data_IF_077349068253
#
_entry.id   IF_077349068253
#
_cell.length_a   1.000
_cell.length_b   1.000
_cell.length_c   1.000
_cell.angle_alpha   90.00
_cell.angle_beta   90.00
_cell.angle_gamma   90.00
#
_symmetry.space_group_name_H-M   'P 1'
#
loop_
_entity.id
_entity.type
_entity.pdbx_description
1 polymer ?
#
# COMPACT_ATOMS: atom_id res chain seq x y z
N UNK A 1 26.04 -19.45 -3.55
CA UNK A 1 24.42 -19.82 -3.63
C UNK A 1 23.26 -18.69 -3.61
N UNK A 2 23.92 -17.49 -3.87
CA UNK A 2 22.89 -16.33 -3.70
C UNK A 2 23.14 -16.00 -5.61
N UNK A 3 24.22 -16.06 -6.23
CA UNK A 3 24.56 -15.81 -7.25
C UNK A 3 23.97 -17.10 -8.18
N UNK A 4 23.96 -18.56 -7.79
CA UNK A 4 23.04 -19.37 -8.92
C UNK A 4 21.55 -19.30 -8.41
N UNK A 5 21.36 -18.41 -7.82
CA UNK A 5 19.49 -18.78 -7.43
C UNK A 5 18.86 -17.53 -8.25
N UNK A 6 19.95 -16.59 -8.43
CA UNK A 6 19.33 -15.27 -9.52
C UNK A 6 19.81 -15.75 -10.39
N UNK A 7 20.97 -16.44 -11.10
CA UNK A 7 20.76 -16.61 -12.11
C UNK A 7 19.31 -17.85 -12.89
N UNK A 8 19.55 -18.58 -12.21
CA UNK A 8 18.22 -19.63 -11.84
C UNK A 8 16.48 -18.62 -12.49
N UNK A 9 16.62 -17.83 -11.39
CA UNK A 9 15.48 -16.71 -11.45
C UNK A 9 15.61 -16.35 -12.88
N UNK A 10 16.61 -15.64 -13.56
CA UNK A 10 16.90 -14.63 -14.95
C UNK A 10 16.41 -16.02 -15.61
N UNK A 11 16.88 -16.97 -15.94
CA UNK A 11 16.83 -18.11 -16.97
C UNK A 11 15.02 -18.41 -16.77
N UNK A 12 14.52 -18.64 -15.91
CA UNK A 12 13.23 -18.67 -15.90
C UNK A 12 11.77 -17.51 -16.18
N UNK A 13 12.26 -16.29 -15.88
CA UNK A 13 11.86 -15.15 -16.32
C UNK A 13 11.98 -14.56 -17.70
N UNK A 14 13.33 -15.66 -18.34
CA UNK A 14 13.38 -15.01 -19.59
C UNK A 14 12.43 -16.12 -20.35
N UNK A 15 12.47 -17.38 -19.98
CA UNK A 15 11.83 -18.61 -20.86
C UNK A 15 10.18 -17.73 -20.65
N UNK A 16 9.78 -17.55 -19.68
CA UNK A 16 8.23 -17.31 -19.01
C UNK A 16 7.78 -15.96 -20.18
N UNK A 17 9.01 -14.97 -20.11
CA UNK A 17 8.99 -13.74 -21.19
C UNK A 17 9.14 -14.28 -22.83
N UNK A 18 9.41 -15.00 -22.96
CA UNK A 18 9.68 -16.25 -24.63
C UNK A 18 7.99 -16.33 -24.55
N UNK A 19 7.54 -17.20 -23.66
CA UNK A 19 6.39 -18.25 -23.47
C UNK A 19 4.75 -17.30 -23.33
N UNK A 20 4.86 -15.99 -22.73
CA UNK A 20 3.96 -14.64 -22.83
C UNK A 20 4.49 -13.25 -23.33
N UNK A 21 4.52 -12.93 -24.35
CA UNK A 21 5.27 -11.56 -24.59
C UNK A 21 3.89 -10.75 -23.77
N UNK A 22 3.08 -10.56 -23.93
CA UNK A 22 1.25 -10.28 -23.82
C UNK A 22 1.33 -10.06 -22.41
N UNK A 23 1.72 -11.20 -21.99
CA UNK A 23 1.72 -11.55 -20.12
C UNK A 23 2.80 -10.26 -19.29
N UNK A 24 3.83 -10.00 -19.77
CA UNK A 24 4.58 -9.27 -19.67
C UNK A 24 4.22 -7.92 -19.63
N UNK A 25 3.55 -7.59 -20.84
CA UNK A 25 3.15 -5.98 -21.25
C UNK A 25 2.40 -5.92 -20.53
N UNK A 26 1.50 -6.84 -19.91
CA UNK A 26 0.34 -6.72 -18.47
C UNK A 26 0.41 -6.42 -17.60
N UNK A 27 1.85 -7.12 -16.94
CA UNK A 27 2.20 -7.09 -15.54
C UNK A 27 2.63 -5.79 -15.29
N UNK A 28 3.45 -4.86 -16.29
CA UNK A 28 3.73 -3.40 -16.05
C UNK A 28 2.40 -2.66 -15.40
N UNK A 29 1.26 -3.23 -15.80
CA UNK A 29 -0.18 -3.06 -15.92
C UNK A 29 -0.75 -3.34 -14.69
N UNK A 30 -0.16 -4.15 -13.77
CA UNK A 30 -0.84 -4.58 -12.79
C UNK A 30 -0.90 -3.71 -11.40
N UNK A 31 -1.54 -3.07 -11.99
CA UNK A 31 -2.24 -2.16 -10.75
C UNK A 31 -3.15 -2.64 -9.17
N UNK A 32 -2.37 -2.52 -8.08
CA UNK A 32 -3.68 -3.25 -7.26
C UNK A 32 -4.83 -2.66 -7.17
N UNK A 33 -5.57 -4.34 -7.10
CA UNK A 33 -7.11 -4.21 -7.09
C UNK A 33 -7.74 -3.04 -6.43
N UNK A 34 -7.03 -2.25 -5.68
CA UNK A 34 -7.67 -1.12 -4.65
C UNK A 34 -6.07 0.60 -5.07
N UNK A 35 -6.30 0.76 -5.60
CA UNK A 35 -6.10 2.25 -5.50
C UNK A 35 -6.63 3.65 -4.68
N UNK A 36 -7.93 3.48 -4.27
CA UNK A 36 -7.73 4.48 -3.33
C UNK A 36 -7.57 4.04 -1.89
N UNK A 37 -7.38 4.75 -1.02
CA UNK A 37 -6.86 5.01 0.41
C UNK A 37 -7.76 4.06 1.47
N UNK A 38 -9.53 4.50 0.96
CA UNK A 38 -10.52 4.19 2.06
C UNK A 38 -11.05 2.66 0.92
N UNK A 39 -10.31 2.40 -0.18
CA UNK A 39 -11.29 1.21 -1.19
C UNK A 39 -10.13 0.18 -0.10
N UNK A 40 -8.73 0.73 -0.01
CA UNK A 40 -7.86 -0.12 0.23
C UNK A 40 -8.00 -0.27 2.20
N UNK A 41 -8.80 0.58 3.20
CA UNK A 41 -8.63 0.33 4.35
C UNK A 41 -9.91 -0.69 4.58
N UNK A 42 -10.94 -0.37 4.14
CA UNK A 42 -12.33 -1.11 3.76
C UNK A 42 -11.79 -2.85 3.23
N UNK A 43 -11.17 -2.78 2.61
CA UNK A 43 -10.42 -4.10 2.21
C UNK A 43 -9.83 -4.75 3.51
N UNK A 44 -8.94 -4.04 3.60
CA UNK A 44 -8.17 -4.27 5.02
C UNK A 44 -8.66 -5.33 6.65
N UNK A 45 -9.84 -4.04 6.68
CA UNK A 45 -10.80 -4.21 7.53
C UNK A 45 -11.28 -5.39 7.82
N UNK A 46 -11.71 -5.65 6.49
CA UNK A 46 -12.31 -7.09 6.40
C UNK A 46 -11.58 -8.12 6.41
N UNK A 47 -10.31 -8.10 5.74
CA UNK A 47 -9.42 -8.98 5.67
C UNK A 47 -8.64 -9.52 7.21
N UNK A 48 -8.35 -8.62 7.93
CA UNK A 48 -7.68 -9.13 9.23
C UNK A 48 -8.14 -9.37 10.20
N UNK A 49 -9.49 -9.52 10.14
CA UNK A 49 -11.21 -10.42 11.25
C UNK A 49 -10.77 -12.00 11.28
N UNK A 50 -10.00 -12.31 10.24
CA UNK A 50 -9.62 -14.17 9.99
C UNK A 50 -8.67 -13.87 11.34
N UNK A 51 -8.14 -13.25 11.76
CA UNK A 51 -6.99 -13.27 12.56
C UNK A 51 -6.45 -12.35 14.02
N UNK A 52 -7.72 -11.70 13.67
CA UNK A 52 -8.25 -10.05 14.89
C UNK A 52 -8.97 -10.52 15.29
N UNK A 53 -9.77 -10.17 16.23
CA UNK A 53 -10.69 -9.73 16.98
C UNK A 53 -11.75 -8.52 16.31
N UNK A 54 -13.43 -8.54 16.25
CA UNK A 54 -13.42 -7.20 15.95
C UNK A 54 -13.16 -6.09 16.63
N UNK A 55 -13.18 -4.72 16.78
CA UNK A 55 -12.62 -3.49 16.58
C UNK A 55 -13.72 -2.94 17.65
N UNK A 56 -13.96 -2.62 18.62
CA UNK A 56 -14.76 -1.53 19.38
C UNK A 56 -14.59 -0.68 18.21
N UNK A 57 -16.24 0.03 17.72
CA UNK A 57 -16.63 1.12 16.74
C UNK A 57 -15.94 2.57 17.09
N UNK A 58 -14.51 2.56 16.10
CA UNK A 58 -14.07 2.68 15.80
C UNK A 58 -14.26 4.42 14.78
N UNK A 59 -13.58 5.22 14.80
CA UNK A 59 -13.54 6.33 13.65
C UNK A 59 -12.14 6.41 12.77
N UNK A 60 -12.00 6.15 11.91
CA UNK A 60 -10.64 6.35 10.59
C UNK A 60 -10.74 7.58 9.60
N UNK A 61 -10.64 8.68 9.74
CA UNK A 61 -10.36 9.60 8.82
C UNK A 61 -8.76 9.49 7.99
N UNK A 62 -9.21 9.74 6.72
CA UNK A 62 -8.29 9.99 5.86
C UNK A 62 -7.71 11.52 5.80
N UNK A 63 -6.78 12.39 5.65
CA UNK A 63 -6.81 13.37 5.24
C UNK A 63 -5.42 13.35 4.43
N UNK A 64 -5.42 14.27 3.67
CA UNK A 64 -4.02 14.84 2.75
C UNK A 64 -3.04 16.10 3.61
N UNK A 65 -1.98 15.57 3.75
CA UNK A 65 -0.80 15.85 4.16
C UNK A 65 -0.95 17.58 3.14
N UNK A 66 -0.41 18.94 3.87
CA UNK A 66 -0.11 19.91 3.36
C UNK A 66 1.01 20.11 2.16
N UNK A 67 0.80 20.79 1.21
CA UNK A 67 1.54 20.75 0.49
C UNK A 67 2.93 21.28 0.74
N UNK A 68 3.29 22.10 1.72
CA UNK A 68 4.11 22.75 2.09
C UNK A 68 5.17 21.67 3.29
N UNK A 69 4.41 20.54 3.39
CA UNK A 69 5.18 19.89 3.79
C UNK A 69 4.91 17.97 3.38
N UNK A 70 4.64 17.92 1.97
CA UNK A 70 4.73 17.07 1.48
C UNK A 70 6.18 16.48 0.77
N UNK A 71 6.95 17.19 0.68
CA UNK A 71 8.76 16.88 0.51
C UNK A 71 9.17 16.43 1.57
N UNK A 72 9.41 16.84 3.15
CA UNK A 72 9.40 16.21 4.22
C UNK A 72 8.73 15.12 4.83
N UNK A 73 8.01 14.47 5.12
CA UNK A 73 6.93 13.69 5.23
C UNK A 73 6.73 12.27 4.71
N UNK A 74 6.15 11.14 5.16
CA UNK A 74 6.43 10.30 4.97
C UNK A 74 5.39 9.86 3.64
N UNK A 75 5.15 8.77 3.34
CA UNK A 75 4.01 8.53 1.80
C UNK A 75 2.50 8.46 2.51
N UNK A 76 2.19 8.07 3.80
CA UNK A 76 1.37 8.10 4.95
C UNK A 76 1.88 8.10 6.08
N UNK A 77 1.27 8.45 7.21
CA UNK A 77 1.13 8.06 8.67
C UNK A 77 0.21 8.66 9.27
N UNK A 78 0.09 7.39 10.48
CA UNK A 78 -0.84 8.11 11.55
C UNK A 78 -0.26 9.10 12.86
N UNK A 79 -1.14 9.35 13.52
CA UNK A 79 -0.80 10.11 14.79
C UNK A 79 -1.86 9.37 15.92
N UNK A 80 -1.03 9.58 16.95
CA UNK A 80 -1.74 9.33 18.34
C UNK A 80 -3.04 9.97 18.24
N UNK A 81 -4.19 9.43 18.64
CA UNK A 81 -5.55 10.39 18.96
C UNK A 81 -5.27 11.19 20.00
N UNK A 82 -6.13 12.34 20.22
CA UNK A 82 -6.00 13.15 20.98
C UNK A 82 -6.81 12.56 22.23
N UNK A 83 -6.19 12.52 23.83
CA UNK A 83 -6.60 12.01 24.90
C UNK A 83 -8.49 12.18 25.12
N UNK A 84 -9.02 13.51 24.68
CA UNK A 84 -10.30 13.78 24.64
C UNK A 84 -11.18 12.99 23.98
N UNK A 85 -10.96 12.25 22.48
CA UNK A 85 -11.42 11.63 21.63
C UNK A 85 -10.52 10.77 21.12
N UNK A 86 -10.35 9.27 22.05
CA UNK A 86 -8.89 8.44 21.89
C UNK A 86 -10.16 7.89 20.78
N UNK A 87 -11.35 7.43 20.10
CA UNK A 87 -11.65 6.88 19.08
C UNK A 87 -11.69 7.55 17.51
N UNK A 88 -11.04 8.64 17.87
CA UNK A 88 -10.99 9.09 16.47
C UNK A 88 -9.65 9.00 15.35
N UNK A 89 -9.92 8.35 14.84
CA UNK A 89 -7.77 8.00 14.41
C UNK A 89 -7.71 8.62 13.22
N UNK A 90 -7.03 9.41 12.44
CA UNK A 90 -6.34 9.48 11.50
C UNK A 90 -5.35 9.07 10.58
N UNK A 91 -5.52 8.84 9.79
CA UNK A 91 -4.46 8.38 8.23
C UNK A 91 -4.31 10.18 7.55
N UNK A 92 -2.83 10.60 7.90
CA UNK A 92 -2.71 11.36 6.92
C UNK A 92 -1.31 10.65 5.10
N UNK A 93 -2.41 11.25 4.05
CA UNK A 93 -1.85 10.72 3.03
C UNK A 93 -1.27 11.78 2.42
N UNK A 94 0.13 11.40 1.87
CA UNK A 94 0.96 12.33 1.19
C UNK A 94 1.28 11.96 -0.44
N UNK A 95 0.59 13.11 -0.85
CA UNK A 95 0.35 13.09 -2.38
C UNK A 95 1.46 13.78 -3.53
N UNK A 96 2.40 13.78 -2.72
CA UNK A 96 4.16 14.49 -2.89
C UNK A 96 3.88 13.48 -4.30
N UNK A 97 4.58 13.94 -5.50
CA UNK A 97 4.84 13.45 -6.89
C UNK A 97 5.40 12.25 -6.82
N UNK A 98 6.64 12.52 -5.72
CA UNK A 98 7.62 10.97 -5.56
C UNK A 98 7.08 9.68 -4.81
N UNK A 99 5.88 10.40 -4.23
CA UNK A 99 5.01 8.50 -3.97
C UNK A 99 3.82 8.08 -5.26
N UNK A 100 3.83 8.90 -6.54
CA UNK A 100 3.04 8.38 -7.38
C UNK A 100 2.89 7.01 -7.49
N UNK A 101 4.56 6.35 -7.62
CA UNK A 101 4.32 4.78 -8.37
C UNK A 101 4.43 4.09 -6.83
N UNK A 102 4.18 3.94 -5.55
CA UNK A 102 4.22 4.27 -4.47
C UNK A 102 2.86 2.68 -4.18
N UNK A 103 3.44 1.70 -3.57
CA UNK A 103 2.46 0.94 -3.45
C UNK A 103 1.93 1.30 -2.13
N UNK A 104 0.48 1.92 -2.05
CA UNK A 104 -0.55 2.47 -0.80
C UNK A 104 -1.04 1.20 -0.21
N UNK A 105 -1.33 0.10 -0.60
CA UNK A 105 -1.71 -1.14 0.23
C UNK A 105 -0.56 -1.81 1.13
N UNK A 106 0.38 -1.88 0.62
CA UNK A 106 2.00 -2.00 1.77
C UNK A 106 2.20 -1.37 2.70
N UNK A 107 1.87 0.12 2.38
CA UNK A 107 1.87 1.07 3.46
C UNK A 107 0.65 1.43 4.54
N UNK A 108 -0.75 1.10 4.03
CA UNK A 108 -1.54 1.18 5.01
C UNK A 108 -1.79 -0.47 5.80
N UNK A 109 -1.34 -1.36 4.88
CA UNK A 109 -1.67 -2.68 6.17
C UNK A 109 -0.60 -2.77 6.80
#
# INVERSE_FOLDING_TARGET
MLTKKLNESEQKLATLAATSPSSFLTCEKHTSKYEEPKSILTHLKKKIRTDFPALKKQTCHIRAVDSSLENFLSPAFYLTPPIDEPAANVIYINHAAKYRHQNLHATLA
#
